data_IF_554345481269
#
_entry.id   IF_554345481269
#
_cell.length_a   1.000
_cell.length_b   1.000
_cell.length_c   1.000
_cell.angle_alpha   90.00
_cell.angle_beta   90.00
_cell.angle_gamma   90.00
#
_symmetry.space_group_name_H-M   'P 1'
#
loop_
_entity.id
_entity.type
_entity.pdbx_description
1 polymer ?
#
# COMPACT_ATOMS: atom_id res chain seq x y z
N UNK A 1 -5.37 8.22 -6.98
CA UNK A 1 -4.65 6.95 -7.13
C UNK A 1 -2.98 7.99 -6.63
N UNK A 2 -2.59 6.62 -5.62
CA UNK A 2 -1.48 6.75 -5.37
C UNK A 2 0.05 6.02 -6.34
N UNK A 3 0.52 5.96 -6.82
CA UNK A 3 1.58 5.12 -7.26
C UNK A 3 2.80 4.25 -7.12
N UNK A 4 3.62 3.52 -7.19
CA UNK A 4 4.70 2.94 -7.02
C UNK A 4 5.27 3.94 -7.13
N UNK A 5 6.96 3.73 -6.69
CA UNK A 5 8.00 4.67 -6.80
C UNK A 5 9.33 4.76 -5.96
N UNK A 6 9.90 5.61 -5.29
CA UNK A 6 10.98 6.15 -4.39
C UNK A 6 10.66 6.00 -3.20
N UNK A 7 12.12 5.59 -2.55
CA UNK A 7 11.00 5.42 -1.18
C UNK A 7 10.98 7.06 -0.08
N UNK A 8 10.02 6.36 0.48
CA UNK A 8 9.84 7.62 1.43
C UNK A 8 10.86 8.24 1.96
N UNK A 9 11.12 9.68 2.79
CA UNK A 9 12.39 9.88 3.78
C UNK A 9 11.96 10.18 4.86
N UNK A 10 12.97 9.19 6.01
CA UNK A 10 12.47 8.71 7.35
C UNK A 10 12.61 9.25 8.06
N UNK A 11 12.72 11.01 7.86
CA UNK A 11 12.23 12.45 8.69
C UNK A 11 10.96 12.46 8.66
N UNK A 12 10.21 12.20 7.56
CA UNK A 12 8.65 11.91 7.91
C UNK A 12 7.92 11.11 9.04
N UNK A 13 8.85 10.17 9.38
CA UNK A 13 8.29 9.35 10.38
C UNK A 13 9.11 9.53 11.64
N UNK A 14 10.46 10.24 11.50
CA UNK A 14 10.46 10.76 12.61
C UNK A 14 11.74 9.63 12.97
N UNK A 15 12.48 8.73 12.12
CA UNK A 15 13.56 8.08 11.96
C UNK A 15 14.91 8.37 10.89
N UNK A 16 15.64 8.32 11.49
CA UNK A 16 17.04 8.52 10.98
C UNK A 16 17.20 7.68 9.84
N UNK A 17 17.49 8.10 8.78
CA UNK A 17 17.99 7.08 7.14
C UNK A 17 18.69 6.01 7.92
N UNK A 18 18.69 5.04 7.59
CA UNK A 18 19.95 3.65 7.74
C UNK A 18 20.51 3.74 7.35
N UNK A 19 20.78 4.62 5.78
CA UNK A 19 21.66 4.08 4.59
C UNK A 19 21.16 3.12 3.71
N UNK A 20 19.83 2.83 4.16
CA UNK A 20 19.10 1.87 3.39
C UNK A 20 17.58 2.10 2.67
N UNK A 21 17.60 3.69 2.99
CA UNK A 21 16.13 3.96 2.46
C UNK A 21 16.68 4.87 1.21
N UNK A 22 16.68 4.94 -0.15
CA UNK A 22 17.03 5.18 -1.36
C UNK A 22 16.21 5.94 -2.69
N UNK A 23 17.11 6.51 -3.37
CA UNK A 23 16.62 7.17 -4.17
C UNK A 23 15.06 8.65 -3.45
N UNK A 24 15.34 9.19 -2.51
CA UNK A 24 14.18 9.69 -1.76
C UNK A 24 14.13 11.26 -2.35
N UNK A 25 13.00 11.47 -2.68
CA UNK A 25 12.50 12.57 -3.71
C UNK A 25 11.85 13.40 -2.63
N UNK A 26 12.14 14.28 -2.12
CA UNK A 26 11.75 15.33 -1.55
C UNK A 26 10.17 15.81 -1.88
N UNK A 27 10.31 16.64 -3.55
CA UNK A 27 9.30 17.25 -3.55
C UNK A 27 7.77 16.26 -4.06
N UNK A 28 8.20 14.98 -4.05
CA UNK A 28 7.44 13.55 -3.84
C UNK A 28 6.50 13.85 -3.31
N UNK A 29 6.91 13.37 -1.97
CA UNK A 29 7.04 13.34 -0.69
C UNK A 29 6.04 14.40 -0.25
N UNK A 30 6.29 15.87 -0.78
CA UNK A 30 5.56 16.64 -0.02
C UNK A 30 4.32 16.57 -0.97
N UNK A 31 5.10 16.47 -2.33
CA UNK A 31 3.33 16.63 -3.42
C UNK A 31 2.11 15.44 -2.66
N UNK A 32 3.04 14.02 -2.10
CA UNK A 32 2.08 13.41 -1.77
C UNK A 32 1.07 13.57 -0.46
N UNK A 33 1.93 14.01 0.54
CA UNK A 33 1.60 14.47 1.95
C UNK A 33 -0.03 15.36 1.89
N UNK A 34 0.15 16.43 0.80
CA UNK A 34 -0.84 17.43 0.62
C UNK A 34 -1.86 16.97 0.03
N UNK A 35 -1.64 16.16 -0.76
CA UNK A 35 -2.91 15.03 -1.46
C UNK A 35 -3.15 14.29 -0.56
N UNK A 36 -2.88 13.54 0.30
CA UNK A 36 -3.82 12.26 0.98
C UNK A 36 -4.14 13.36 2.26
N UNK A 37 -3.48 14.56 2.70
CA UNK A 37 -3.86 15.32 3.62
C UNK A 37 -5.14 15.76 2.96
N UNK A 38 -5.36 16.36 1.86
CA UNK A 38 -6.81 16.32 1.23
C UNK A 38 -7.38 16.07 0.85
N UNK A 39 -7.16 14.92 0.66
CA UNK A 39 -8.06 13.52 0.59
C UNK A 39 -8.71 12.87 1.29
N UNK A 40 -8.00 12.43 2.51
CA UNK A 40 -8.51 12.42 3.68
C UNK A 40 -9.65 13.44 4.42
N UNK A 41 -9.65 14.66 4.57
CA UNK A 41 -10.18 15.52 4.90
C UNK A 41 -11.55 15.71 4.46
N UNK A 42 -11.74 15.88 2.76
CA UNK A 42 -12.66 15.32 2.03
C UNK A 42 -13.48 14.49 1.77
N UNK A 43 -12.58 13.25 2.37
CA UNK A 43 -13.36 11.89 1.97
C UNK A 43 -13.19 11.29 0.63
N UNK A 44 -12.31 11.84 0.23
CA UNK A 44 -12.08 11.39 -0.92
C UNK A 44 -11.44 10.04 -2.05
N UNK A 45 -12.22 9.07 -2.52
CA UNK A 45 -11.61 7.70 -2.90
C UNK A 45 -9.88 8.01 -3.01
N UNK A 46 -9.24 7.21 -2.37
CA UNK A 46 -8.12 6.51 -2.49
C UNK A 46 -7.22 5.14 -2.98
N UNK A 47 -6.77 5.07 -3.58
CA UNK A 47 -6.15 3.76 -3.73
C UNK A 47 -4.87 3.85 -3.44
N UNK A 48 -3.59 3.58 -2.64
CA UNK A 48 -2.12 3.74 -2.84
C UNK A 48 -2.00 2.12 -3.16
N UNK A 49 -0.77 1.73 -3.84
CA UNK A 49 -0.21 0.90 -4.83
C UNK A 49 1.34 0.88 -4.28
N UNK A 50 2.00 0.09 -3.79
CA UNK A 50 3.21 0.34 -3.22
C UNK A 50 3.88 1.00 -2.67
N UNK A 51 4.62 1.82 -2.96
CA UNK A 51 5.20 2.94 -2.35
C UNK A 51 4.15 3.97 -2.01
N UNK A 52 2.47 4.13 -2.81
CA UNK A 52 1.79 4.93 -2.30
C UNK A 52 0.34 4.55 -1.30
N UNK A 53 0.92 3.14 -0.70
CA UNK A 53 0.80 2.28 0.72
C UNK A 53 1.00 2.83 1.61
N UNK A 54 2.70 2.71 1.35
CA UNK A 54 3.33 3.52 2.46
C UNK A 54 3.47 4.75 2.51
N UNK A 55 3.02 5.64 1.63
CA UNK A 55 2.57 7.06 1.66
C UNK A 55 1.48 7.28 2.65
N UNK A 56 0.49 6.49 2.33
CA UNK A 56 -0.58 6.46 3.40
C UNK A 56 -0.61 6.37 4.80
N UNK A 57 0.12 5.55 5.23
CA UNK A 57 0.40 5.00 6.60
C UNK A 57 1.69 5.70 6.75
N UNK A 58 2.54 6.51 6.41
CA UNK A 58 3.14 7.62 6.74
C UNK A 58 2.64 8.76 7.08
N UNK A 59 2.04 9.68 6.06
CA UNK A 59 1.62 10.74 5.99
C UNK A 59 0.30 10.79 7.16
N UNK A 60 -0.20 9.91 8.03
CA UNK A 60 -1.57 9.15 8.93
C UNK A 60 -0.73 9.18 9.58
N UNK A 61 0.57 9.53 10.36
CA UNK A 61 1.22 9.07 11.09
C UNK A 61 1.77 7.40 11.72
N UNK A 62 2.08 6.74 10.93
CA UNK A 62 2.82 5.09 10.65
C UNK A 62 4.21 5.74 10.57
N UNK A 63 4.80 4.38 10.08
CA UNK A 63 5.97 4.71 10.56
C UNK A 63 6.91 3.19 9.46
N UNK A 64 7.61 2.90 8.93
CA UNK A 64 8.07 1.98 7.75
C UNK A 64 9.03 1.12 8.54
N UNK A 65 9.34 0.14 7.95
CA UNK A 65 10.45 -1.25 8.01
C UNK A 65 11.25 -0.31 6.83
N UNK A 66 12.74 0.09 7.09
CA UNK A 66 13.44 0.75 5.53
C UNK A 66 13.80 -0.32 5.10
N UNK A 67 14.14 -1.36 5.65
CA UNK A 67 14.71 -3.09 4.83
C UNK A 67 14.51 -3.89 5.62
N UNK A 68 13.57 -5.00 4.92
CA UNK A 68 13.36 -5.90 5.19
C UNK A 68 14.03 -7.26 5.61
N UNK A 69 15.11 -7.44 4.60
CA UNK A 69 16.48 -8.03 5.16
C UNK A 69 16.54 -7.80 6.02
N UNK A 70 17.31 -6.83 6.26
CA UNK A 70 17.97 -5.64 7.62
C UNK A 70 17.36 -5.86 8.61
N UNK A 71 16.12 -5.50 8.75
CA UNK A 71 15.31 -5.47 10.03
C UNK A 71 14.55 -6.40 10.56
N UNK A 72 13.77 -7.44 9.67
CA UNK A 72 13.41 -8.88 9.85
C UNK A 72 14.01 -10.12 9.96
N UNK A 73 15.09 -10.05 8.75
CA UNK A 73 15.47 -11.29 8.60
C UNK A 73 14.24 -11.79 8.01
N UNK A 74 14.29 -11.68 6.58
CA UNK A 74 12.91 -12.21 6.11
C UNK A 74 13.09 -13.54 5.80
N UNK A 75 11.43 -14.49 6.33
CA UNK A 75 11.10 -15.67 6.04
C UNK A 75 10.84 -15.52 4.53
N UNK A 76 10.19 -14.62 4.11
CA UNK A 76 9.78 -14.67 2.28
C UNK A 76 10.72 -13.19 1.75
N UNK A 77 10.66 -13.67 0.43
CA UNK A 77 11.68 -12.88 -0.42
C UNK A 77 10.27 -11.63 -1.05
N UNK A 78 10.35 -10.35 -0.91
CA UNK A 78 9.76 -9.35 -1.28
C UNK A 78 10.04 -8.47 -2.57
N UNK A 79 11.63 -8.39 -2.71
CA UNK A 79 12.37 -7.93 -3.77
C UNK A 79 13.17 -8.80 -4.46
N UNK A 80 13.81 -8.97 -5.44
CA UNK A 80 14.69 -9.56 -6.31
C UNK A 80 15.64 -8.63 -6.43
N UNK A 81 17.10 -8.24 -6.90
CA UNK A 81 18.40 -7.59 -7.10
C UNK A 81 18.28 -7.25 -8.54
N UNK A 82 17.53 -8.76 -9.34
CA UNK A 82 17.30 -8.36 -10.64
C UNK A 82 15.91 -7.64 -10.98
N UNK A 83 15.26 -6.96 -10.25
CA UNK A 83 13.99 -6.43 -10.38
C UNK A 83 12.92 -7.42 -11.05
N UNK A 84 13.31 -8.80 -11.31
CA UNK A 84 11.97 -9.90 -11.40
C UNK A 84 11.13 -9.62 -10.52
N UNK A 85 9.85 -10.44 -10.97
CA UNK A 85 8.81 -10.07 -9.81
C UNK A 85 8.80 -11.50 -9.26
N UNK A 86 8.78 -11.22 -7.57
CA UNK A 86 8.32 -12.38 -6.79
C UNK A 86 7.32 -12.37 -6.58
N UNK A 87 6.92 -13.83 -6.03
CA UNK A 87 5.84 -14.16 -5.70
C UNK A 87 5.78 -14.21 -4.73
N UNK A 88 4.40 -13.92 -4.16
CA UNK A 88 4.16 -14.82 -2.34
C UNK A 88 2.79 -15.10 -1.98
N UNK A 89 2.47 -15.38 -1.09
CA UNK A 89 1.05 -15.22 -0.42
C UNK A 89 0.85 -14.28 0.33
N UNK A 90 -0.44 -13.97 0.46
CA UNK A 90 -1.25 -13.09 1.49
C UNK A 90 -2.49 -13.78 2.32
N UNK A 91 -2.84 -13.40 3.41
CA UNK A 91 -3.82 -13.65 3.87
C UNK A 91 -4.56 -12.15 3.47
N UNK A 92 -5.72 -12.28 3.41
CA UNK A 92 -6.77 -11.45 3.09
C UNK A 92 -7.79 -11.64 4.33
N UNK A 93 -8.35 -10.13 5.15
CA UNK A 93 -8.98 -10.27 6.30
C UNK A 93 -10.23 -10.61 5.85
N UNK A 94 -11.13 -11.43 6.33
CA UNK A 94 -13.07 -11.18 5.97
C UNK A 94 -13.49 -10.22 6.25
N UNK A 95 -13.00 -9.32 7.62
CA UNK A 95 -13.72 -8.02 7.47
C UNK A 95 -13.14 -6.93 7.24
N UNK A 96 -12.44 -7.19 5.96
CA UNK A 96 -11.33 -6.05 5.40
C UNK A 96 -12.82 -5.89 3.64
N UNK A 97 -12.56 -4.25 3.34
CA UNK A 97 -12.84 -4.22 1.83
C UNK A 97 -12.56 -5.09 1.01
N UNK A 98 -10.94 -5.75 1.15
CA UNK A 98 -10.85 -5.89 0.05
C UNK A 98 -10.99 -7.58 0.00
N UNK A 99 -11.40 -8.21 0.75
CA UNK A 99 -12.41 -9.23 1.00
C UNK A 99 -12.98 -9.57 -0.04
N UNK A 100 -14.28 -8.25 -0.18
CA UNK A 100 -15.37 -7.88 -0.92
C UNK A 100 -15.37 -8.11 -2.66
N UNK A 101 -13.93 -7.35 -3.17
CA UNK A 101 -13.00 -7.78 -3.79
C UNK A 101 -12.40 -8.69 -4.45
N UNK A 102 -11.60 -9.26 -3.68
CA UNK A 102 -10.80 -10.54 -4.38
C UNK A 102 -11.54 -11.47 -4.06
N UNK A 103 -12.07 -11.66 -2.72
CA UNK A 103 -12.53 -13.01 -1.69
C UNK A 103 -11.43 -12.93 0.07
N UNK A 104 -11.63 -13.47 0.56
CA UNK A 104 -10.79 -13.34 1.95
C UNK A 104 -10.17 -14.84 1.87
N UNK A 105 -9.24 -14.99 2.55
CA UNK A 105 -7.71 -16.21 2.32
C UNK A 105 -7.42 -16.32 1.70
N UNK A 106 -6.02 -16.85 1.26
CA UNK A 106 -4.86 -16.88 0.58
C UNK A 106 -4.74 -16.74 -0.77
N UNK A 107 -4.23 -15.51 -1.01
CA UNK A 107 -4.25 -15.45 -2.37
C UNK A 107 -2.28 -15.08 -2.61
N UNK A 108 -2.33 -15.31 -4.09
CA UNK A 108 -1.02 -15.27 -4.49
C UNK A 108 -0.58 -13.51 -5.23
N UNK A 109 0.15 -12.82 -4.84
CA UNK A 109 0.38 -11.35 -5.62
C UNK A 109 2.05 -11.68 -5.82
N UNK A 110 2.28 -10.16 -6.69
CA UNK A 110 3.45 -10.28 -6.83
C UNK A 110 4.49 -9.34 -6.13
N UNK A 111 5.62 -9.05 -5.95
CA UNK A 111 6.55 -8.28 -4.92
C UNK A 111 7.39 -7.48 -5.75
N UNK A 112 7.67 -6.35 -5.60
CA UNK A 112 8.91 -5.66 -5.58
C UNK A 112 8.98 -4.72 -4.86
N UNK A 113 9.07 -4.64 -3.32
CA UNK A 113 9.15 -3.86 -2.26
C UNK A 113 10.08 -4.56 -1.58
N UNK A 114 11.06 -3.43 -0.88
CA UNK A 114 12.15 -3.66 0.28
C UNK A 114 11.53 -3.01 1.68
N UNK A 115 10.70 -2.34 1.32
CA UNK A 115 10.27 -1.33 2.57
C UNK A 115 8.60 -1.89 3.18
N UNK A 116 8.50 -1.45 4.29
CA UNK A 116 7.23 -2.18 4.66
C UNK A 116 6.43 -1.54 5.57
N UNK A 117 5.26 -1.38 6.17
CA UNK A 117 4.43 -1.16 6.80
C UNK A 117 5.10 -1.30 8.35
N UNK A 118 5.52 -0.39 9.32
CA UNK A 118 6.01 -0.95 10.71
C UNK A 118 5.30 -1.04 11.92
N UNK A 119 4.97 0.42 11.56
CA UNK A 119 4.09 0.68 12.81
C UNK A 119 2.56 1.44 11.96
N UNK A 120 1.37 0.74 12.33
CA UNK A 120 0.09 1.19 11.45
C UNK A 120 -0.13 2.78 11.96
N UNK A 121 -0.64 3.63 10.60
CA UNK A 121 -1.44 4.55 11.17
C UNK A 121 -2.69 4.37 12.01
N UNK A 122 -2.71 5.37 12.87
CA UNK A 122 -4.06 5.26 13.79
C UNK A 122 -5.53 5.79 13.12
N UNK A 123 -6.45 5.05 13.26
CA UNK A 123 -7.47 4.90 11.67
C UNK A 123 -7.63 3.81 11.04
N UNK A 124 -6.62 3.07 10.69
CA UNK A 124 -6.00 1.95 9.71
C UNK A 124 -6.34 1.31 10.60
N UNK A 125 -6.22 -0.12 9.56
CA UNK A 125 -6.46 -1.69 9.74
C UNK A 125 -6.36 -1.96 8.84
N UNK A 126 -5.47 -3.32 9.01
CA UNK A 126 -4.32 -4.44 8.49
C UNK A 126 -5.68 -5.05 7.30
N UNK A 127 -5.75 -4.75 5.91
CA UNK A 127 -6.39 -6.15 5.17
C UNK A 127 -6.33 -6.98 4.74
N UNK A 128 -4.82 -7.33 4.62
CA UNK A 128 -3.99 -8.23 4.18
C UNK A 128 -2.49 -8.66 4.89
N UNK A 129 -1.93 -9.26 5.02
CA UNK A 129 -0.90 -9.93 5.61
C UNK A 129 -0.08 -10.63 4.73
N UNK A 130 1.11 -11.46 4.33
CA UNK A 130 1.85 -12.10 4.17
C UNK A 130 2.40 -13.07 4.96
N UNK A 131 2.51 -14.33 5.10
CA UNK A 131 2.94 -15.30 6.05
C UNK A 131 4.38 -14.96 6.71
N UNK A 132 5.71 -14.12 6.76
CA UNK A 132 6.19 -13.80 7.47
C UNK A 132 5.30 -12.21 8.44
N UNK A 133 4.50 -11.91 8.18
CA UNK A 133 3.92 -11.21 8.98
C UNK A 133 3.91 -9.52 8.36
N UNK A 134 4.27 -9.35 7.08
CA UNK A 134 4.77 -8.11 6.77
C UNK A 134 3.11 -7.45 6.20
N UNK A 135 2.88 -6.43 6.53
CA UNK A 135 1.59 -6.02 6.01
C UNK A 135 1.68 -5.40 4.64
N UNK A 136 0.31 -6.15 3.57
CA UNK A 136 0.63 -6.00 2.57
C UNK A 136 -0.89 -5.67 2.13
N UNK A 137 -1.92 -5.20 2.85
CA UNK A 137 -2.63 -4.20 2.30
C UNK A 137 -3.12 -3.67 3.66
N UNK A 138 -3.65 -2.16 3.83
CA UNK A 138 -4.59 -1.62 4.77
C UNK A 138 -5.72 -0.99 4.26
N UNK A 139 -6.58 -0.36 5.39
CA UNK A 139 -7.37 0.35 4.92
C UNK A 139 -7.78 0.98 5.69
N UNK A 140 -9.19 2.26 5.61
CA UNK A 140 -9.78 3.24 6.86
C UNK A 140 -11.11 2.83 6.75
N UNK A 141 -11.11 2.41 8.29
CA UNK A 141 -12.83 1.94 7.72
C UNK A 141 -13.84 2.92 7.93
N UNK A 142 -13.10 4.61 8.52
CA UNK A 142 -13.84 5.65 8.62
C UNK A 142 -14.43 6.36 7.46
N UNK A 143 -13.88 5.83 5.85
CA UNK A 143 -13.46 6.73 5.05
C UNK A 143 -14.46 5.78 3.80
N UNK A 144 -15.04 6.51 2.91
CA UNK A 144 -15.81 5.35 1.94
C UNK A 144 -14.59 4.61 1.30
N UNK A 145 -13.95 4.94 0.71
CA UNK A 145 -12.74 4.16 0.25
C UNK A 145 -11.17 4.74 0.32
N UNK A 146 -10.65 4.42 1.34
CA UNK A 146 -8.95 4.13 1.32
C UNK A 146 -8.90 2.99 1.40
N UNK A 147 -8.04 2.49 0.54
CA UNK A 147 -6.56 1.38 0.31
C UNK A 147 -6.03 1.69 0.04
N UNK A 148 -4.77 0.77 0.80
CA UNK A 148 -3.63 0.99 0.20
C UNK A 148 -3.12 -0.82 -0.01
N UNK A 149 -2.25 -0.90 -0.92
CA UNK A 149 -1.76 -2.56 -1.42
C UNK A 149 -0.50 -2.09 -1.69
N UNK A 150 0.14 -3.09 -1.18
CA UNK A 150 1.85 -3.50 -1.35
C UNK A 150 2.42 -4.17 -2.39
N UNK A 151 1.50 -5.03 -3.09
CA UNK A 151 1.77 -5.33 -4.25
C UNK A 151 1.14 -4.55 -5.64
N UNK A 152 1.52 -4.78 -6.69
CA UNK A 152 1.46 -4.42 -8.20
C UNK A 152 -0.17 -4.73 -8.84
N UNK A 153 -0.68 -4.67 -8.57
CA UNK A 153 -2.08 -5.08 -9.33
C UNK A 153 -2.07 -4.26 -10.63
N UNK A 154 -1.33 -3.50 -11.35
CA UNK A 154 -1.04 -2.97 -12.60
C UNK A 154 -0.20 -3.91 -13.19
N UNK A 155 0.15 -5.14 -12.78
CA UNK A 155 1.66 -5.84 -13.05
C UNK A 155 0.76 -7.06 -13.35
N UNK A 156 1.35 -8.33 -14.07
CA UNK A 156 0.84 -9.50 -13.97
C UNK A 156 -0.31 -9.52 -14.03
N UNK A 157 -0.83 -9.29 -15.15
CA UNK A 157 -2.66 -9.55 -14.84
C UNK A 157 -2.91 -10.33 -15.63
N UNK A 158 -1.93 -10.76 -16.64
CA UNK A 158 -2.33 -11.95 -17.11
C UNK A 158 -2.03 -13.86 -16.07
N UNK A 159 -1.25 -13.26 -15.65
CA UNK A 159 -0.88 -14.11 -13.93
C UNK A 159 -1.53 -14.49 -13.37
N UNK A 160 -2.20 -12.51 -12.76
CA UNK A 160 -3.16 -12.78 -11.49
C UNK A 160 -4.67 -11.86 -12.10
N UNK A 161 -5.87 -12.43 -12.68
CA UNK A 161 -6.80 -12.08 -13.31
C UNK A 161 -7.10 -11.04 -12.07
N UNK A 162 -7.10 -11.13 -11.29
CA UNK A 162 -8.25 -10.60 -10.13
C UNK A 162 -7.67 -9.36 -9.69
N UNK A 163 -6.17 -9.38 -9.94
CA UNK A 163 -5.76 -7.57 -9.37
C UNK A 163 -6.85 -6.71 -10.44
N UNK A 164 -7.22 -7.45 -11.75
CA UNK A 164 -8.24 -5.93 -12.10
C UNK A 164 -9.24 -5.62 -11.42
N UNK A 165 -9.80 -6.44 -10.93
CA UNK A 165 -10.41 -6.10 -9.84
C UNK A 165 -10.87 -4.90 -9.18
N UNK A 166 -9.19 -4.96 -8.19
CA UNK A 166 -9.07 -3.40 -7.42
C UNK A 166 -9.60 -2.65 -7.69
N UNK A 167 -8.58 -2.60 -9.48
CA UNK A 167 -8.64 -0.90 -9.93
C UNK A 167 -9.94 -0.65 -10.26
N UNK A 168 -10.95 -1.81 -11.10
CA UNK A 168 -12.38 -1.51 -11.27
C UNK A 168 -12.85 -1.11 -10.17
N UNK A 169 -12.97 -1.74 -9.28
CA UNK A 169 -13.70 -1.41 -8.12
C UNK A 169 -13.10 0.38 -7.40
N UNK A 170 -11.88 0.49 -7.75
CA UNK A 170 -11.50 1.93 -7.07
C UNK A 170 -12.48 2.98 -8.72
N UNK A 171 -12.25 2.66 -9.65
CA UNK A 171 -12.80 3.71 -10.87
C UNK A 171 -14.87 3.73 -10.37
N UNK A 172 -14.84 2.46 -10.12
CA UNK A 172 -16.26 2.51 -10.16
C UNK A 172 -17.12 3.66 -8.89
N UNK A 173 -16.25 3.53 -7.80
CA UNK A 173 -16.37 4.11 -6.75
C UNK A 173 -15.77 5.98 -7.14
N UNK A 174 -15.10 6.15 -7.68
CA UNK A 174 -15.11 7.17 -8.04
C UNK A 174 -15.60 8.28 -8.85
N UNK A 175 -16.87 7.17 -9.70
CA UNK A 175 -17.59 7.91 -10.98
C UNK A 175 -19.16 7.88 -10.15
N UNK A 176 -19.26 6.52 -9.08
CA UNK A 176 -20.13 7.07 -8.14
C UNK A 176 -20.30 8.20 -7.34
N UNK A 177 -19.58 8.18 -7.09
CA UNK A 177 -19.04 10.06 -5.94
C UNK A 177 -19.48 11.17 -7.16
N UNK A 178 -18.84 11.09 -8.26
CA UNK A 178 -19.01 12.24 -9.14
C UNK A 178 -20.85 12.67 -9.00
N UNK A 179 -21.52 11.55 -9.15
CA UNK A 179 -23.13 11.43 -9.48
C UNK A 179 -22.97 11.72 -8.22
N UNK A 180 -22.98 12.17 -7.47
CA UNK A 180 -23.43 12.09 -5.69
C UNK A 180 -23.32 14.05 -5.52
N UNK A 181 -22.36 14.71 -6.27
CA UNK A 181 -21.63 16.21 -5.74
C UNK A 181 -22.45 17.01 -7.21
N UNK A 182 -23.46 16.22 -7.97
CA UNK A 182 -24.43 17.35 -8.78
C UNK A 182 -25.75 16.97 -8.47
#
# INVERSE_FOLDING_TARGET
MLTGGVDISPDYYHEKNTGKSRSICPLLDKSEKLLIEHAMKKDIPILGICRGMQALNVFCGGSLIQDIPSEIGAAEIHSSENENAVFHNIQISKSSPLSKIMGFGSHRVNSYHHQAVKKLASGFSIAASATDGIVEAIFCPSKKFVLGIQWHPERDIDAVPENTKIISAFIKICTDNERRTI
#
